data_IF_728081072411
#
_entry.id   IF_728081072411
#
_cell.length_a   1.000
_cell.length_b   1.000
_cell.length_c   1.000
_cell.angle_alpha   90.00
_cell.angle_beta   90.00
_cell.angle_gamma   90.00
#
_symmetry.space_group_name_H-M   'P 1'
#
loop_
_entity.id
_entity.type
_entity.pdbx_description
1 polymer ?
#
# COMPACT_ATOMS: atom_id res chain seq x y z
N UNK A 1 29.85 29.96 -22.91
CA UNK A 1 31.00 28.58 -22.88
C UNK A 1 31.84 28.77 -22.43
N UNK A 2 32.22 27.56 -21.64
CA UNK A 2 33.53 27.58 -21.46
C UNK A 2 34.37 26.16 -20.84
N UNK A 3 34.79 25.91 -21.70
CA UNK A 3 35.04 24.76 -21.60
C UNK A 3 36.78 24.32 -21.17
N UNK A 4 36.51 23.71 -19.72
CA UNK A 4 37.84 22.92 -19.16
C UNK A 4 38.25 21.79 -19.50
N UNK A 5 39.56 21.56 -20.45
CA UNK A 5 40.31 20.36 -20.66
C UNK A 5 41.10 19.77 -20.15
N UNK A 6 40.39 18.39 -19.82
CA UNK A 6 41.27 17.77 -19.63
C UNK A 6 42.70 17.47 -18.88
N UNK A 7 43.12 17.26 -17.80
CA UNK A 7 44.18 16.35 -17.41
C UNK A 7 43.47 15.11 -16.35
N UNK A 8 43.86 13.99 -15.98
CA UNK A 8 44.74 13.78 -16.72
C UNK A 8 44.76 11.58 -15.97
N UNK A 9 44.49 10.98 -17.23
CA UNK A 9 44.35 9.43 -16.13
C UNK A 9 45.70 8.88 -15.07
N UNK A 10 45.44 8.24 -14.10
CA UNK A 10 46.67 7.51 -13.27
C UNK A 10 45.48 6.63 -12.51
N UNK A 11 45.55 5.46 -12.31
CA UNK A 11 45.71 4.37 -11.37
C UNK A 11 45.28 4.24 -9.93
N UNK A 12 44.18 3.47 -9.98
CA UNK A 12 44.13 2.42 -8.94
C UNK A 12 44.40 2.67 -7.17
N UNK A 13 43.37 2.44 -6.57
CA UNK A 13 43.13 1.88 -5.32
C UNK A 13 41.47 1.50 -5.34
N UNK A 14 41.05 -0.03 -5.82
CA UNK A 14 40.14 -0.88 -5.59
C UNK A 14 39.98 -0.84 -4.34
N UNK A 15 38.79 -0.79 -3.31
CA UNK A 15 38.30 -1.33 -2.45
C UNK A 15 37.28 -2.04 -2.86
N UNK A 16 37.11 -3.12 -3.13
CA UNK A 16 36.17 -3.92 -3.34
C UNK A 16 35.77 -4.33 -1.49
N UNK A 17 34.51 -3.79 -1.11
CA UNK A 17 34.15 -4.21 -0.04
C UNK A 17 33.56 -5.52 -0.83
N UNK A 18 33.79 -6.36 -0.49
CA UNK A 18 32.71 -8.10 -0.81
C UNK A 18 31.32 -7.67 0.22
N UNK A 19 30.56 -6.66 -0.27
CA UNK A 19 29.24 -7.04 0.44
C UNK A 19 28.78 -8.22 -0.92
N UNK A 20 29.20 -9.31 -0.12
CA UNK A 20 28.52 -10.67 -0.55
C UNK A 20 27.37 -10.93 0.49
N UNK A 21 26.54 -10.01 0.45
CA UNK A 21 25.32 -10.43 1.59
C UNK A 21 24.34 -10.98 0.51
N UNK A 22 24.60 -12.36 0.93
CA UNK A 22 23.43 -13.52 -0.04
C UNK A 22 22.19 -12.97 -0.82
N UNK A 23 22.56 -12.65 -2.14
CA UNK A 23 21.42 -13.02 -2.83
C UNK A 23 21.08 -14.55 -2.21
N UNK A 24 19.96 -14.74 -1.76
CA UNK A 24 19.60 -16.51 -1.35
C UNK A 24 19.15 -16.78 -2.60
N UNK A 25 20.07 -18.00 -2.87
CA UNK A 25 19.41 -19.28 -3.83
C UNK A 25 18.26 -19.77 -2.87
N UNK A 26 16.63 -18.96 -2.98
CA UNK A 26 15.75 -19.65 -2.15
C UNK A 26 15.18 -20.99 -3.19
N UNK A 27 15.83 -21.89 -3.25
CA UNK A 27 15.51 -22.95 -3.66
C UNK A 27 15.37 -24.34 -3.02
N UNK A 28 15.24 -24.06 -1.79
CA UNK A 28 14.77 -24.90 -0.50
C UNK A 28 13.57 -24.18 -0.02
N UNK A 29 12.66 -25.32 0.01
CA UNK A 29 11.00 -25.04 0.54
C UNK A 29 11.77 -25.00 1.74
N UNK A 30 10.75 -23.61 2.50
CA UNK A 30 11.09 -23.17 3.92
C UNK A 30 10.76 -24.44 4.47
N UNK A 31 11.23 -24.27 5.70
CA UNK A 31 11.29 -25.53 6.91
C UNK A 31 10.15 -25.31 7.59
N UNK A 32 9.39 -26.37 8.34
CA UNK A 32 8.61 -26.60 8.71
C UNK A 32 7.82 -25.75 9.89
N UNK A 33 8.77 -25.25 10.78
CA UNK A 33 9.30 -24.47 11.98
C UNK A 33 8.74 -23.03 10.70
N UNK A 34 9.60 -22.61 9.93
CA UNK A 34 9.93 -21.27 9.01
C UNK A 34 8.31 -20.86 8.87
N UNK A 35 7.48 -21.94 8.01
CA UNK A 35 6.19 -21.91 7.49
C UNK A 35 5.17 -21.68 8.74
N UNK A 36 5.37 -22.29 10.18
CA UNK A 36 4.70 -21.80 11.21
C UNK A 36 4.70 -20.49 11.64
N UNK A 37 5.81 -20.46 11.45
CA UNK A 37 6.28 -18.66 12.08
C UNK A 37 5.21 -17.60 11.29
N UNK A 38 5.77 -17.92 9.77
CA UNK A 38 4.81 -17.26 8.65
C UNK A 38 3.31 -17.27 8.59
N UNK A 39 2.98 -18.58 8.60
CA UNK A 39 1.53 -18.54 9.47
C UNK A 39 0.61 -17.67 10.18
N UNK A 40 1.75 -17.42 11.35
CA UNK A 40 1.47 -16.43 12.83
C UNK A 40 1.30 -15.62 12.42
N UNK A 41 2.51 -14.88 11.79
CA UNK A 41 2.72 -13.58 11.21
C UNK A 41 1.49 -12.85 10.35
N UNK A 42 1.02 -14.34 8.94
CA UNK A 42 -0.08 -13.81 8.24
C UNK A 42 -1.28 -13.37 8.72
N UNK A 43 -1.78 -14.26 9.77
CA UNK A 43 -2.79 -14.53 10.68
C UNK A 43 -2.76 -13.06 11.20
N UNK A 44 -1.70 -12.73 12.04
CA UNK A 44 -1.42 -11.39 12.95
C UNK A 44 -1.67 -9.99 12.32
N UNK A 45 -0.79 -9.95 10.87
CA UNK A 45 -1.39 -8.61 10.19
C UNK A 45 -2.32 -8.95 9.55
N UNK A 46 -3.32 -9.79 9.75
CA UNK A 46 -4.47 -10.06 8.08
C UNK A 46 -4.04 -9.84 7.18
N UNK A 47 -3.10 -10.62 6.58
CA UNK A 47 -2.60 -9.85 5.00
C UNK A 47 -3.38 -10.38 4.30
N UNK A 48 -4.05 -11.50 4.23
CA UNK A 48 -4.80 -12.11 3.17
C UNK A 48 -6.41 -11.43 3.75
N UNK A 49 -6.90 -10.46 4.46
CA UNK A 49 -8.18 -10.15 5.03
C UNK A 49 -8.57 -9.23 3.34
N UNK A 50 -8.08 -9.02 2.55
CA UNK A 50 -8.72 -8.43 1.23
C UNK A 50 -8.61 -9.53 0.27
N UNK A 51 -8.72 -10.52 0.37
CA UNK A 51 -9.03 -11.71 -0.75
C UNK A 51 -10.13 -12.68 -0.16
N UNK A 52 -10.76 -11.81 1.11
CA UNK A 52 -11.90 -12.56 1.47
C UNK A 52 -13.55 -12.57 0.38
N UNK A 53 -12.76 -11.07 -0.13
CA UNK A 53 -13.82 -10.98 -1.39
C UNK A 53 -13.93 -11.77 -3.05
N UNK A 54 -13.10 -12.61 -2.85
CA UNK A 54 -12.86 -13.41 -4.07
C UNK A 54 -13.92 -14.57 -4.69
N UNK A 55 -14.07 -15.27 -3.52
CA UNK A 55 -15.37 -16.22 -3.90
C UNK A 55 -16.49 -15.67 -3.91
N UNK A 56 -16.90 -14.45 -2.85
CA UNK A 56 -18.31 -13.62 -3.31
C UNK A 56 -18.47 -13.11 -4.18
N UNK A 57 -17.41 -12.32 -4.65
CA UNK A 57 -17.38 -11.66 -5.98
C UNK A 57 -17.80 -13.20 -7.49
N UNK A 58 -16.76 -14.00 -7.40
CA UNK A 58 -17.28 -14.67 -8.50
C UNK A 58 -17.97 -15.60 -8.28
N UNK A 59 -18.81 -15.96 -7.43
CA UNK A 59 -19.97 -15.97 -7.19
C UNK A 59 -21.08 -15.33 -8.08
N UNK A 60 -21.20 -14.24 -7.53
CA UNK A 60 -21.75 -12.93 -7.86
C UNK A 60 -21.84 -13.10 -9.75
N UNK A 61 -20.48 -12.99 -9.96
CA UNK A 61 -20.59 -12.82 -11.39
C UNK A 61 -21.21 -14.58 -12.01
N UNK A 62 -20.80 -15.07 -11.84
CA UNK A 62 -21.73 -16.50 -11.59
C UNK A 62 -23.04 -16.42 -11.58
N UNK A 63 -23.66 -15.93 -10.56
CA UNK A 63 -24.97 -15.72 -10.97
C UNK A 63 -26.02 -14.81 -11.97
N UNK A 64 -24.86 -13.56 -12.51
CA UNK A 64 -25.61 -12.35 -12.98
C UNK A 64 -25.48 -13.40 -14.45
N UNK A 65 -24.13 -13.95 -14.97
CA UNK A 65 -24.29 -14.60 -16.17
C UNK A 65 -25.49 -16.04 -16.56
N UNK A 66 -25.98 -16.48 -15.42
CA UNK A 66 -26.71 -17.86 -15.25
C UNK A 66 -28.24 -17.03 -15.23
N UNK A 67 -28.62 -16.04 -14.58
CA UNK A 67 -29.29 -15.15 -14.80
C UNK A 67 -30.31 -14.61 -16.03
N UNK A 68 -28.97 -13.70 -16.54
CA UNK A 68 -29.01 -13.32 -17.70
C UNK A 68 -29.89 -14.28 -18.83
N UNK A 69 -28.91 -15.78 -18.90
CA UNK A 69 -28.76 -16.58 -19.77
C UNK A 69 -31.02 -17.48 -19.43
N UNK A 70 -31.15 -17.31 -17.90
CA UNK A 70 -32.54 -18.18 -17.10
C UNK A 70 -32.98 -17.66 -17.10
N UNK A 71 -33.96 -16.02 -17.14
CA UNK A 71 -34.25 -15.27 -15.81
C UNK A 71 -35.02 -15.61 -15.15
N UNK A 72 -36.18 -16.59 -15.35
CA UNK A 72 -36.86 -17.45 -14.81
C UNK A 72 -36.65 -18.22 -13.01
N UNK A 73 -35.24 -18.71 -13.55
CA UNK A 73 -34.42 -18.90 -12.01
C UNK A 73 -33.72 -18.54 -11.57
N UNK A 74 -34.07 -17.18 -11.18
CA UNK A 74 -33.11 -16.44 -10.46
C UNK A 74 -32.95 -16.67 -8.84
N UNK A 75 -34.23 -17.12 -8.31
CA UNK A 75 -34.50 -17.68 -6.66
C UNK A 75 -33.49 -19.10 -6.68
N UNK A 76 -33.59 -19.94 -7.68
CA UNK A 76 -33.24 -21.09 -7.62
C UNK A 76 -31.89 -21.15 -8.28
N UNK A 77 -30.84 -20.01 -8.97
CA UNK A 77 -29.59 -20.20 -9.55
C UNK A 77 -29.09 -19.34 -8.26
N UNK A 78 -29.78 -18.40 -7.08
CA UNK A 78 -28.98 -18.03 -6.52
C UNK A 78 -28.82 -18.77 -5.27
N UNK A 79 -29.90 -19.50 -4.68
CA UNK A 79 -29.62 -20.43 -4.15
C UNK A 79 -28.65 -21.73 -4.16
N UNK A 80 -28.55 -22.57 -5.31
CA UNK A 80 -27.52 -23.15 -5.92
C UNK A 80 -26.17 -22.61 -5.46
N UNK A 81 -26.00 -21.81 -6.20
CA UNK A 81 -24.74 -20.81 -6.51
C UNK A 81 -24.14 -20.24 -4.67
N UNK A 82 -24.77 -20.33 -4.20
CA UNK A 82 -24.40 -19.70 -2.55
C UNK A 82 -24.18 -21.16 -1.78
N UNK A 83 -24.86 -21.96 -2.36
CA UNK A 83 -24.64 -23.42 -1.48
C UNK A 83 -23.69 -23.93 -1.94
N UNK A 84 -23.17 -24.12 -3.37
CA UNK A 84 -21.80 -24.14 -3.99
C UNK A 84 -20.62 -23.32 -3.31
N UNK A 85 -21.07 -21.94 -3.08
CA UNK A 85 -19.90 -21.18 -2.98
C UNK A 85 -19.45 -21.50 -1.54
N UNK A 86 -20.40 -22.14 -0.36
CA UNK A 86 -19.95 -22.35 0.88
C UNK A 86 -19.15 -23.57 0.76
N UNK A 87 -19.95 -24.45 0.40
CA UNK A 87 -19.26 -25.61 0.04
C UNK A 87 -17.21 -25.68 -0.26
N UNK A 88 -17.26 -24.79 -1.45
CA UNK A 88 -15.92 -24.54 -1.50
C UNK A 88 -15.00 -23.42 -0.52
N UNK A 89 -15.63 -22.81 0.23
CA UNK A 89 -15.06 -21.83 1.08
C UNK A 89 -13.98 -22.06 1.89
N UNK A 90 -14.02 -23.40 2.17
CA UNK A 90 -12.58 -24.31 2.86
C UNK A 90 -11.59 -24.36 2.18
N UNK A 91 -11.63 -23.85 0.73
CA UNK A 91 -10.27 -23.65 0.13
C UNK A 91 -9.50 -22.18 0.17
N UNK A 92 -10.25 -21.41 0.66
CA UNK A 92 -9.38 -20.16 1.33
C UNK A 92 -8.19 -20.67 2.32
N UNK A 93 -7.75 -21.98 2.73
CA UNK A 93 -6.95 -22.38 3.16
C UNK A 93 -5.74 -22.80 2.58
N UNK A 94 -5.88 -23.09 1.00
CA UNK A 94 -4.93 -23.29 -0.03
C UNK A 94 -4.39 -21.86 -0.13
N UNK A 95 -5.20 -20.32 0.04
CA UNK A 95 -4.65 -19.16 0.01
C UNK A 95 -3.70 -19.02 1.15
N UNK A 96 -3.96 -19.08 2.41
CA UNK A 96 -3.05 -19.01 3.62
C UNK A 96 -1.85 -20.00 3.67
N UNK A 97 -1.85 -20.77 2.88
CA UNK A 97 -0.83 -21.79 2.69
C UNK A 97 0.12 -21.24 1.70
N UNK A 98 -0.08 -20.63 0.56
CA UNK A 98 0.28 -20.06 -0.55
C UNK A 98 1.22 -18.87 0.15
N UNK A 99 0.00 -17.98 0.48
CA UNK A 99 0.43 -16.84 2.16
C UNK A 99 1.91 -16.81 2.57
N UNK A 100 2.01 -17.58 3.45
CA UNK A 100 2.89 -18.78 4.32
C UNK A 100 3.95 -18.86 3.74
N UNK A 101 4.06 -19.72 2.86
CA UNK A 101 5.60 -19.67 1.82
C UNK A 101 5.72 -18.42 1.49
N UNK A 102 4.99 -17.68 0.49
CA UNK A 102 6.24 -15.97 0.62
C UNK A 102 6.63 -15.11 1.80
N UNK A 103 5.97 -15.06 2.74
CA UNK A 103 5.78 -15.02 3.99
C UNK A 103 7.15 -15.48 4.27
N UNK A 104 7.73 -16.91 4.51
CA UNK A 104 8.81 -17.81 4.50
C UNK A 104 10.14 -17.03 4.04
N UNK A 105 9.48 -16.93 2.47
CA UNK A 105 10.48 -16.51 1.62
C UNK A 105 10.98 -15.59 2.03
N UNK A 106 10.30 -14.42 2.49
CA UNK A 106 10.64 -13.21 2.24
C UNK A 106 10.82 -12.54 3.37
N UNK A 107 11.31 -13.39 4.59
CA UNK A 107 11.42 -13.01 6.29
C UNK A 107 12.34 -14.17 6.96
N UNK A 108 13.23 -13.52 7.56
CA UNK A 108 13.73 -14.83 8.67
C UNK A 108 13.16 -15.36 10.12
N UNK A 109 12.95 -16.20 10.72
CA UNK A 109 11.89 -16.70 11.55
C UNK A 109 11.88 -15.99 12.78
N UNK A 110 12.77 -15.10 12.83
CA UNK A 110 13.10 -14.32 13.78
C UNK A 110 12.82 -13.03 13.86
N UNK A 111 12.24 -12.57 12.56
CA UNK A 111 11.58 -11.19 11.86
C UNK A 111 10.26 -11.68 11.85
N UNK A 112 10.02 -12.75 11.47
CA UNK A 112 8.47 -12.82 11.57
C UNK A 112 7.77 -13.25 13.09
N UNK A 113 8.54 -13.79 13.98
CA UNK A 113 8.33 -13.86 15.39
C UNK A 113 8.19 -12.32 15.55
N UNK A 114 8.81 -11.54 15.65
CA UNK A 114 9.10 -10.06 16.22
C UNK A 114 7.90 -9.65 15.76
N UNK A 115 7.49 -9.59 14.63
CA UNK A 115 6.88 -8.84 13.69
C UNK A 115 4.42 -9.55 13.99
N UNK A 116 4.94 -11.06 14.72
CA UNK A 116 4.14 -11.80 14.91
C UNK A 116 3.87 -11.14 16.37
N UNK A 117 4.88 -11.09 17.48
CA UNK A 117 4.59 -10.26 18.85
C UNK A 117 3.88 -9.18 19.04
N UNK A 118 4.80 -8.57 18.03
CA UNK A 118 4.16 -6.96 17.92
C UNK A 118 2.34 -6.55 17.76
N UNK A 119 2.28 -7.45 16.86
CA UNK A 119 0.81 -7.28 16.47
C UNK A 119 -0.15 -8.03 16.81
N UNK A 120 0.13 -8.92 17.77
CA UNK A 120 -0.45 -9.96 18.39
C UNK A 120 -0.66 -8.79 20.06
N UNK A 121 0.45 -7.54 20.36
CA UNK A 121 0.44 -7.14 21.77
C UNK A 121 -0.87 -6.36 21.38
N UNK A 122 -1.82 -5.35 22.32
CA UNK A 122 -2.91 -4.42 22.40
C UNK A 122 -2.94 -3.39 21.63
N UNK A 123 -1.10 -2.62 21.54
CA UNK A 123 -1.00 -1.57 20.86
C UNK A 123 -1.03 -1.87 18.91
N UNK A 124 -0.52 -3.09 19.03
CA UNK A 124 -0.66 -3.88 17.47
C UNK A 124 -2.20 -4.28 16.84
N UNK A 125 -2.63 -4.50 17.26
CA UNK A 125 -4.20 -5.10 17.22
C UNK A 125 -4.71 -3.66 17.41
N UNK A 126 -4.70 -2.88 17.66
CA UNK A 126 -5.22 -1.36 18.41
C UNK A 126 -4.62 -0.75 16.87
N UNK A 127 -3.87 -0.70 16.43
CA UNK A 127 -2.97 -0.13 14.93
C UNK A 127 -3.82 -0.54 14.14
N UNK A 128 -3.98 -2.07 13.88
CA UNK A 128 -4.53 -2.69 12.34
C UNK A 128 -6.31 -1.99 12.53
N UNK A 129 -6.92 -2.20 13.86
CA UNK A 129 -7.77 -1.90 13.81
C UNK A 129 -8.17 -0.25 13.85
N UNK A 130 -7.77 0.28 14.23
CA UNK A 130 -7.82 2.35 14.34
C UNK A 130 -7.10 2.82 13.09
N UNK A 131 -5.91 2.00 12.40
CA UNK A 131 -5.38 2.82 11.93
C UNK A 131 -6.18 2.97 10.54
N UNK A 132 -7.10 2.70 9.64
CA UNK A 132 -7.86 3.45 9.07
C UNK A 132 -8.28 4.64 9.60
N UNK A 133 -9.05 4.36 10.56
CA UNK A 133 -10.04 5.53 11.23
C UNK A 133 -8.93 6.24 11.52
N UNK A 134 -7.51 6.73 12.04
CA UNK A 134 -6.47 7.37 11.74
C UNK A 134 -6.55 8.18 11.00
N UNK A 135 -6.06 7.56 9.40
CA UNK A 135 -5.20 7.84 8.64
C UNK A 135 -6.68 8.68 7.79
N UNK A 136 -7.93 8.33 8.25
CA UNK A 136 -8.78 8.97 7.54
C UNK A 136 -9.27 10.11 8.15
N UNK A 137 -9.09 10.42 9.54
CA UNK A 137 -9.51 11.46 10.46
C UNK A 137 -8.13 12.67 10.18
N UNK A 138 -7.05 12.22 9.84
CA UNK A 138 -5.69 12.64 9.20
C UNK A 138 -5.65 13.59 7.66
N UNK A 139 -5.99 12.71 7.01
CA UNK A 139 -6.78 12.90 5.72
C UNK A 139 -7.58 14.27 5.23
N UNK A 140 -9.15 14.35 6.65
CA UNK A 140 -9.47 15.66 6.49
C UNK A 140 -8.96 16.97 7.11
N UNK A 141 -7.77 16.29 7.89
CA UNK A 141 -7.75 17.65 8.65
C UNK A 141 -6.68 18.25 7.72
N UNK A 142 -5.64 17.41 6.52
CA UNK A 142 -4.96 18.14 5.73
C UNK A 142 -6.01 18.94 4.66
N UNK A 143 -7.37 18.51 4.35
CA UNK A 143 -7.75 19.18 3.80
C UNK A 143 -8.42 20.28 3.96
N UNK A 144 -8.33 20.61 5.17
CA UNK A 144 -8.97 21.74 6.20
C UNK A 144 -7.32 22.65 6.34
N UNK A 145 -6.41 22.55 6.32
CA UNK A 145 -4.77 22.99 6.23
C UNK A 145 -4.85 23.59 4.80
N UNK A 146 -5.17 22.52 3.97
CA UNK A 146 -4.84 22.98 2.39
C UNK A 146 -5.92 24.16 1.92
N UNK A 147 -6.89 24.20 2.84
CA UNK A 147 -8.11 25.19 2.09
C UNK A 147 -7.51 26.35 2.80
N UNK A 148 -7.01 26.21 3.78
CA UNK A 148 -6.38 27.77 5.04
C UNK A 148 -5.18 28.23 3.66
N UNK A 149 -4.24 27.64 3.74
CA UNK A 149 -3.16 27.89 3.02
C UNK A 149 -3.12 28.47 1.61
N UNK A 150 -4.49 28.35 1.06
CA UNK A 150 -5.01 28.27 -0.67
C UNK A 150 -5.73 29.62 -0.47
N UNK A 151 -6.50 30.10 0.85
CA UNK A 151 -7.13 31.06 0.94
C UNK A 151 -6.20 32.54 1.22
N UNK A 152 -5.05 32.01 2.37
CA UNK A 152 -4.28 32.77 2.96
C UNK A 152 -3.02 33.10 1.63
N UNK A 153 -2.67 32.09 0.93
CA UNK A 153 -1.67 32.47 -0.40
C UNK A 153 -1.93 33.28 -1.23
N UNK A 154 -3.76 32.87 -1.62
CA UNK A 154 -4.28 33.73 -2.94
C UNK A 154 -4.28 35.22 -1.93
N UNK A 155 -4.97 35.32 -1.33
CA UNK A 155 -4.40 36.89 -0.49
C UNK A 155 -3.67 37.83 -0.61
N UNK A 156 -2.76 36.83 0.09
CA UNK A 156 -1.59 37.71 0.08
C UNK A 156 -0.37 37.70 -1.39
N UNK A 157 -0.73 37.05 -2.05
CA UNK A 157 -0.32 37.22 -3.72
C UNK A 157 -1.50 38.49 -4.06
N UNK A 158 -2.29 38.29 -4.32
CA UNK A 158 -3.67 39.38 -4.72
C UNK A 158 -2.96 40.85 -4.16
N UNK A 159 -2.96 40.80 -2.76
CA UNK A 159 -2.18 42.07 -2.07
C UNK A 159 -1.04 42.67 -2.55
N UNK A 160 0.07 41.70 -2.86
CA UNK A 160 1.27 41.78 -3.48
C UNK A 160 1.35 42.53 -4.97
N UNK A 161 0.57 41.52 -5.81
CA UNK A 161 0.33 42.42 -6.84
C UNK A 161 -0.10 43.54 -7.27
N UNK A 162 -1.33 43.91 -6.09
CA UNK A 162 -1.83 44.65 -6.06
C UNK A 162 -0.77 46.25 -5.90
N UNK A 163 0.06 46.04 -4.61
CA UNK A 163 0.73 46.74 -4.30
C UNK A 163 1.77 47.14 -5.29
N UNK A 164 2.23 46.22 -5.86
CA UNK A 164 3.35 46.46 -7.10
C UNK A 164 2.83 47.25 -8.48
N UNK A 165 1.26 46.82 -8.55
CA UNK A 165 0.68 47.86 -10.11
C UNK A 165 0.28 48.99 -9.70
N UNK A 166 0.51 49.24 -8.69
CA UNK A 166 -0.17 51.07 -8.12
C UNK A 166 0.95 51.62 -7.75
N UNK A 167 1.93 50.80 -7.63
CA UNK A 167 3.56 51.63 -7.73
C UNK A 167 4.33 51.58 -8.96
N UNK A 168 3.96 50.66 -10.03
CA UNK A 168 4.42 51.13 -11.76
C UNK A 168 3.28 52.52 -11.81
N UNK A 169 2.02 52.17 -11.98
CA UNK A 169 1.08 53.45 -12.37
C UNK A 169 2.06 54.72 -12.00
N UNK A 170 2.19 55.10 -10.32
CA UNK A 170 2.39 55.96 -9.86
C UNK A 170 4.02 57.09 -10.54
N UNK A 171 4.93 56.15 -10.50
CA UNK A 171 6.30 55.68 -11.42
C UNK A 171 6.09 56.29 -12.92
N UNK A 172 4.84 56.24 -13.81
CA UNK A 172 4.77 56.37 -14.87
C UNK A 172 4.26 58.11 -14.87
N UNK A 173 3.51 58.58 -14.18
CA UNK A 173 2.72 59.91 -13.94
C UNK A 173 4.18 61.04 -14.35
N UNK A 174 3.79 61.91 -15.02
CA UNK A 174 4.49 62.86 -15.24
C UNK A 174 4.80 63.69 -13.92
N UNK A 175 6.14 63.62 -13.34
CA UNK A 175 6.92 64.90 -12.22
C UNK A 175 6.60 66.10 -12.68
N UNK A 176 5.32 66.78 -12.44
CA UNK A 176 5.37 68.60 -12.53
C UNK A 176 5.80 69.04 -11.39
#
# INVERSE_FOLDING_TARGET
>A
MMQFSKLGRLAAAAIVVAGLGATGAFADDASPEHLKAARATVAAINATRTFDTILPTIAGQLKAQLIQATPNFEPVITEIVDAKAIEIAARRADLEKEAAKVYAQTFTIEELNAITAFYTSPAGRKLIENGPIAQRELAKAADIWATGITRDLSKASTDAINAKLSAEEKNKAPQQ
#
